data_IF_970345158365
#
_entry.id   IF_970345158365
#
_cell.length_a   1.000
_cell.length_b   1.000
_cell.length_c   1.000
_cell.angle_alpha   90.00
_cell.angle_beta   90.00
_cell.angle_gamma   90.00
#
_symmetry.space_group_name_H-M   'P 1'
#
loop_
_entity.id
_entity.type
_entity.pdbx_description
1 polymer ?
#
# COMPACT_ATOMS: atom_id res chain seq x y z
N UNK A 1 -12.85 20.81 1.41
CA UNK A 1 -12.31 19.86 2.28
C UNK A 1 -12.54 18.56 1.82
N UNK A 2 -11.75 17.62 1.35
CA UNK A 2 -11.72 16.22 0.85
C UNK A 2 -10.93 15.47 0.92
N UNK A 3 -10.12 15.62 1.83
CA UNK A 3 -9.10 14.75 2.26
C UNK A 3 -8.93 13.60 3.18
N UNK A 4 -10.46 13.54 3.61
CA UNK A 4 -10.38 12.85 5.03
C UNK A 4 -10.66 11.50 4.90
N UNK A 5 -11.22 10.62 3.47
CA UNK A 5 -11.38 9.33 3.92
C UNK A 5 -10.48 8.19 3.07
N UNK A 6 -9.49 9.18 2.35
CA UNK A 6 -8.43 8.55 1.05
C UNK A 6 -7.22 8.74 2.35
N UNK A 7 -6.44 9.34 3.66
CA UNK A 7 -5.92 9.82 4.32
C UNK A 7 -6.03 8.57 5.35
N UNK A 8 -7.54 8.48 5.67
CA UNK A 8 -7.57 7.87 6.95
C UNK A 8 -7.60 6.53 6.49
N UNK A 9 -7.88 5.79 5.49
CA UNK A 9 -7.52 4.61 4.48
C UNK A 9 -6.14 4.50 4.71
N UNK A 10 -5.76 5.47 4.41
CA UNK A 10 -3.69 5.16 3.81
C UNK A 10 -3.53 5.22 5.56
N UNK A 11 -3.63 5.71 6.38
CA UNK A 11 -3.27 5.65 7.93
C UNK A 11 -3.70 4.09 8.30
N UNK A 12 -5.07 3.77 8.55
CA UNK A 12 -5.37 2.43 8.79
C UNK A 12 -4.44 1.23 8.30
N UNK A 13 -4.37 1.14 6.95
CA UNK A 13 -3.49 -0.13 6.31
C UNK A 13 -2.15 0.44 6.28
N UNK A 14 -1.94 1.02 6.56
CA UNK A 14 -0.27 2.04 6.45
C UNK A 14 0.36 1.23 8.06
N UNK A 15 -0.73 1.16 9.32
CA UNK A 15 -0.53 0.71 10.58
C UNK A 15 -0.59 -0.28 11.25
N UNK A 16 -1.64 -1.24 10.17
CA UNK A 16 -1.93 -2.78 10.24
C UNK A 16 -0.52 -3.35 10.23
N UNK A 17 -0.82 -4.42 11.39
CA UNK A 17 0.34 -5.03 11.27
C UNK A 17 1.33 -4.93 12.13
N UNK A 18 1.50 -3.48 12.23
CA UNK A 18 3.07 -2.56 12.77
C UNK A 18 2.99 -2.97 14.43
N UNK A 19 3.94 -3.13 15.27
CA UNK A 19 4.23 -2.36 16.49
C UNK A 19 4.74 -1.04 16.72
N UNK A 20 4.32 -0.77 17.79
CA UNK A 20 4.40 0.24 18.68
C UNK A 20 5.51 0.88 18.31
N UNK A 21 6.51 0.16 18.12
CA UNK A 21 7.95 0.73 17.68
C UNK A 21 8.31 0.99 16.59
N UNK A 22 7.38 0.58 15.42
CA UNK A 22 7.51 0.11 13.93
C UNK A 22 6.52 2.12 13.76
N UNK A 23 5.46 2.19 14.19
CA UNK A 23 5.10 2.91 14.36
C UNK A 23 5.55 4.43 14.80
N UNK A 24 6.33 4.50 15.63
CA UNK A 24 7.55 5.46 15.71
C UNK A 24 8.35 6.27 14.92
N UNK A 25 8.33 5.42 13.79
CA UNK A 25 9.09 5.59 12.98
C UNK A 25 8.71 7.13 12.32
N UNK A 26 9.50 8.19 11.50
CA UNK A 26 8.87 9.50 11.32
C UNK A 26 8.23 8.89 9.63
N UNK A 27 8.78 7.95 8.98
CA UNK A 27 7.77 7.99 7.75
C UNK A 27 7.55 6.12 7.77
N UNK A 28 6.00 6.49 8.20
CA UNK A 28 5.34 5.37 7.93
C UNK A 28 5.00 5.10 6.45
N UNK A 29 5.53 4.07 5.78
CA UNK A 29 4.88 3.53 4.56
C UNK A 29 4.42 2.28 4.74
N UNK A 30 3.25 1.97 3.94
CA UNK A 30 2.17 0.87 3.31
C UNK A 30 3.23 -0.06 2.74
N UNK A 31 3.06 -0.97 3.60
CA UNK A 31 3.24 -2.60 2.97
C UNK A 31 2.67 -2.59 1.88
N UNK A 32 3.59 -3.60 0.73
CA UNK A 32 2.75 -4.07 -0.41
C UNK A 32 1.33 -4.79 0.01
N UNK A 33 1.71 -5.68 0.91
CA UNK A 33 0.63 -6.78 1.49
C UNK A 33 -0.78 -6.05 1.75
N UNK A 34 -0.28 -4.79 2.87
CA UNK A 34 -1.75 -3.85 3.47
C UNK A 34 -2.57 -3.54 2.10
N UNK A 35 -1.51 -2.86 0.92
CA UNK A 35 -2.40 -2.23 -0.13
C UNK A 35 -3.31 -3.11 -0.83
N UNK A 36 -3.08 -4.61 -1.19
CA UNK A 36 -3.65 -5.86 -1.71
C UNK A 36 -5.09 -6.21 -0.52
N UNK A 37 -4.86 -5.87 1.17
CA UNK A 37 -5.81 -6.11 1.80
C UNK A 37 -7.01 -4.63 1.32
N UNK A 38 -6.33 -3.61 1.68
CA UNK A 38 -7.72 -2.86 1.15
C UNK A 38 -7.73 -2.92 -0.14
N UNK A 39 -7.47 -3.02 -1.18
CA UNK A 39 -8.08 -2.98 -2.53
C UNK A 39 -9.08 -3.97 -2.53
N UNK A 40 -9.26 -5.74 -1.72
CA UNK A 40 -10.06 -6.42 -1.35
C UNK A 40 -10.73 -6.01 -0.86
N UNK A 41 -10.71 -5.83 0.26
CA UNK A 41 -11.88 -4.93 1.43
C UNK A 41 -12.43 -3.73 0.36
N UNK A 42 -12.39 -2.70 -0.09
CA UNK A 42 -12.97 -1.73 -0.44
C UNK A 42 -13.85 -2.34 -1.79
N UNK A 43 -13.53 -3.78 -2.62
CA UNK A 43 -13.83 -4.39 -3.78
C UNK A 43 -13.95 -4.03 -4.94
N UNK A 44 -12.28 -3.33 -5.03
CA UNK A 44 -11.69 -3.41 -6.14
C UNK A 44 -11.03 -4.22 -6.68
N UNK A 45 -11.10 -5.32 -6.33
CA UNK A 45 -10.76 -6.91 -6.82
C UNK A 45 -11.83 -7.71 -6.47
N UNK A 46 -12.36 -8.34 -7.06
CA UNK A 46 -13.39 -8.97 -6.38
C UNK A 46 -12.81 -10.85 -6.90
N UNK A 47 -13.14 -11.90 -6.61
CA UNK A 47 -12.59 -13.07 -6.10
C UNK A 47 -12.38 -13.59 -7.24
N UNK A 48 -12.24 -12.90 -8.95
CA UNK A 48 -12.21 -13.31 -9.72
C UNK A 48 -10.73 -13.18 -9.95
N UNK A 49 -9.82 -12.08 -9.40
CA UNK A 49 -8.66 -11.25 -9.50
C UNK A 49 -8.36 -12.50 -8.50
N UNK A 50 -7.57 -13.12 -9.05
CA UNK A 50 -6.59 -14.09 -8.39
C UNK A 50 -5.58 -13.48 -7.78
N UNK A 51 -5.25 -13.94 -6.28
CA UNK A 51 -4.01 -13.12 -5.15
C UNK A 51 -3.13 -13.11 -6.32
N UNK A 52 -2.59 -14.12 -7.44
CA UNK A 52 -1.44 -14.46 -7.74
C UNK A 52 -1.62 -12.99 -8.96
N UNK A 53 -2.49 -13.31 -9.68
CA UNK A 53 -3.20 -11.78 -10.51
C UNK A 53 -2.38 -10.18 -10.30
N UNK A 54 -3.25 -10.57 -8.92
CA UNK A 54 -2.21 -8.95 -7.96
C UNK A 54 -1.55 -8.93 -7.70
N UNK A 55 -0.85 -9.98 -6.93
CA UNK A 55 0.72 -9.99 -7.19
C UNK A 55 1.49 -9.19 -8.08
N UNK A 56 1.49 -10.24 -9.10
CA UNK A 56 2.13 -9.50 -10.54
C UNK A 56 2.24 -8.22 -11.37
N UNK A 57 0.92 -7.60 -10.94
CA UNK A 57 0.46 -6.44 -11.22
C UNK A 57 1.36 -5.23 -10.03
N UNK A 58 1.02 -5.68 -9.16
CA UNK A 58 1.94 -4.43 -8.05
C UNK A 58 3.02 -4.77 -7.92
N UNK A 59 3.71 -6.30 -8.53
CA UNK A 59 5.15 -6.31 -8.43
C UNK A 59 5.55 -5.47 -9.83
N UNK A 60 4.91 -5.52 -10.75
CA UNK A 60 4.68 -4.56 -12.65
C UNK A 60 5.17 -3.40 -11.78
N UNK A 61 4.28 -2.78 -11.06
CA UNK A 61 3.92 -1.29 -10.67
C UNK A 61 4.95 -0.62 -10.00
N UNK A 62 5.43 -1.62 -8.56
CA UNK A 62 6.52 -1.10 -8.10
C UNK A 62 7.79 -1.41 -8.57
N UNK A 63 7.99 -2.64 -9.23
CA UNK A 63 9.14 -2.64 -10.01
C UNK A 63 8.97 -1.35 -11.54
N UNK A 64 8.20 -0.87 -11.83
CA UNK A 64 8.24 0.21 -12.68
C UNK A 64 8.80 1.22 -12.02
N UNK A 65 7.74 1.82 -11.06
CA UNK A 65 7.77 2.79 -10.01
C UNK A 65 10.20 2.51 -9.67
N UNK A 66 10.68 1.65 -9.21
CA UNK A 66 11.78 1.58 -9.06
C UNK A 66 12.99 2.14 -9.89
N UNK A 67 12.63 1.12 -11.10
CA UNK A 67 13.42 1.49 -12.07
C UNK A 67 12.90 2.89 -13.55
N UNK A 68 12.30 3.61 -12.68
CA UNK A 68 11.79 5.18 -13.11
C UNK A 68 11.90 6.76 -12.56
N UNK A 69 12.80 5.87 -11.49
CA UNK A 69 13.13 7.27 -10.49
C UNK A 69 13.94 7.73 -9.83
N UNK A 70 15.25 7.70 -9.57
CA UNK A 70 16.11 8.26 -8.52
C UNK A 70 15.05 8.55 -7.21
N UNK A 71 15.14 7.80 -6.16
CA UNK A 71 15.04 8.30 -4.97
C UNK A 71 16.19 9.18 -4.14
N UNK A 72 16.24 10.87 -4.74
CA UNK A 72 16.76 11.56 -4.06
C UNK A 72 16.87 11.28 -2.64
N UNK A 73 17.65 10.50 -1.76
CA UNK A 73 17.89 10.71 -0.66
C UNK A 73 18.05 12.23 0.29
N UNK A 74 16.76 12.71 0.77
CA UNK A 74 17.25 13.97 1.67
C UNK A 74 17.08 13.46 3.10
#
# INVERSE_FOLDING_TARGET
GGGSGLKQAFDQFARFGKSESQLKEKDIRIESKNVQKLMKEAGVVDGKYTSQLLDNDMARVLGKLTSSGTYTKG
#
